data_IF_736836947629
#
_entry.id   IF_736836947629
#
_cell.length_a   1.000
_cell.length_b   1.000
_cell.length_c   1.000
_cell.angle_alpha   90.00
_cell.angle_beta   90.00
_cell.angle_gamma   90.00
#
_symmetry.space_group_name_H-M   'P 1'
#
loop_
_entity.id
_entity.type
_entity.pdbx_description
1 polymer ?
#
# COMPACT_ATOMS: atom_id res chain seq x y z
N UNK A 1 -2.18 13.58 23.37
CA UNK A 1 -0.68 12.82 23.19
C UNK A 1 -1.07 12.79 21.70
N UNK A 2 0.50 12.91 20.72
CA UNK A 2 0.13 12.16 19.52
C UNK A 2 1.08 10.24 19.63
N UNK A 3 0.58 10.00 18.45
CA UNK A 3 0.96 8.60 18.15
C UNK A 3 1.05 8.38 16.98
N UNK A 4 1.81 7.79 16.03
CA UNK A 4 2.20 7.10 15.07
C UNK A 4 1.33 5.60 14.85
N UNK A 5 0.61 5.66 13.54
CA UNK A 5 -0.11 4.47 13.22
C UNK A 5 0.99 4.24 11.79
N UNK A 6 1.61 2.91 11.84
CA UNK A 6 2.05 2.24 10.62
C UNK A 6 1.74 1.17 10.50
N UNK A 7 1.85 -0.12 9.46
CA UNK A 7 1.90 -0.98 9.15
C UNK A 7 2.39 -1.72 7.73
N UNK A 8 2.64 -2.61 7.61
CA UNK A 8 2.92 -3.22 6.33
C UNK A 8 4.20 -3.16 5.56
N UNK A 9 5.12 -2.80 6.82
CA UNK A 9 6.72 -2.34 6.65
C UNK A 9 7.58 -2.83 5.88
N UNK A 10 7.41 -4.84 5.67
CA UNK A 10 8.38 -5.47 5.60
C UNK A 10 9.42 -5.53 4.51
N UNK A 11 10.46 -5.01 6.20
CA UNK A 11 11.82 -4.89 6.15
C UNK A 11 12.02 -6.27 5.72
N UNK A 12 13.41 -6.12 4.81
CA UNK A 12 13.61 -7.76 4.58
C UNK A 12 13.33 -8.23 3.38
N UNK A 13 12.35 -7.06 2.58
CA UNK A 13 11.39 -7.95 1.39
C UNK A 13 12.47 -8.73 0.29
N UNK A 14 12.22 -9.66 -0.15
CA UNK A 14 12.95 -10.40 -1.29
C UNK A 14 12.95 -9.06 -2.51
N UNK A 15 11.84 -8.38 -2.55
CA UNK A 15 11.66 -7.32 -3.60
C UNK A 15 12.30 -7.98 -5.17
N UNK A 16 12.32 -9.68 -5.43
CA UNK A 16 13.03 -10.70 -6.70
C UNK A 16 12.34 -10.44 -7.73
N UNK A 17 10.88 -9.59 -7.91
CA UNK A 17 9.97 -10.24 -8.98
C UNK A 17 10.29 -9.03 -10.09
N UNK A 18 10.99 -7.79 -9.73
CA UNK A 18 10.80 -6.78 -10.65
C UNK A 18 12.09 -5.78 -10.96
N UNK A 19 12.99 -6.53 -9.97
CA UNK A 19 14.71 -5.49 -9.10
C UNK A 19 15.32 -6.63 -9.95
N UNK A 20 16.69 -6.20 -10.20
CA UNK A 20 18.07 -6.90 -9.88
C UNK A 20 18.10 -6.78 -8.76
N UNK A 21 19.77 -7.65 -8.25
CA UNK A 21 19.97 -7.62 -7.50
C UNK A 21 20.57 -6.91 -6.50
N UNK A 22 20.78 -5.85 -7.12
CA UNK A 22 21.62 -4.83 -6.49
C UNK A 22 20.93 -3.69 -6.35
N UNK A 23 19.72 -3.58 -7.17
CA UNK A 23 18.51 -2.53 -6.92
C UNK A 23 17.43 -3.25 -5.55
N UNK A 24 17.04 -4.61 -5.75
CA UNK A 24 16.44 -4.81 -4.11
C UNK A 24 17.49 -4.89 -3.44
N UNK A 25 18.56 -4.99 -2.84
CA UNK A 25 19.60 -4.42 -2.00
C UNK A 25 19.48 -3.36 -1.63
N UNK A 26 19.43 -2.19 -2.58
CA UNK A 26 19.51 -0.61 -2.56
C UNK A 26 18.04 -0.32 -1.91
N UNK A 27 17.21 -0.77 -2.59
CA UNK A 27 15.19 -0.75 -2.01
C UNK A 27 15.41 -1.25 -0.08
N UNK A 28 16.04 -2.01 -0.39
CA UNK A 28 15.72 -2.88 1.27
C UNK A 28 16.41 -2.12 1.81
N UNK A 29 17.70 -0.87 2.00
CA UNK A 29 18.35 -0.37 2.41
C UNK A 29 17.62 1.22 2.35
N UNK A 30 16.80 1.47 1.75
CA UNK A 30 16.20 2.61 1.19
C UNK A 30 14.54 2.19 2.28
N UNK A 31 14.54 1.15 2.47
CA UNK A 31 12.89 0.84 3.32
C UNK A 31 13.33 0.79 5.03
N UNK A 32 14.91 0.24 4.88
CA UNK A 32 15.33 0.45 6.67
C UNK A 32 15.91 2.46 6.37
N UNK A 33 16.47 2.52 5.69
CA UNK A 33 16.07 4.47 6.42
C UNK A 33 15.07 5.21 6.09
N UNK A 34 14.14 4.41 5.70
CA UNK A 34 12.71 5.64 5.82
C UNK A 34 12.14 5.13 7.06
N UNK A 35 12.22 3.99 7.55
CA UNK A 35 11.95 3.10 9.33
C UNK A 35 12.43 3.61 10.11
N UNK A 36 14.14 4.27 9.84
CA UNK A 36 14.44 5.18 10.91
C UNK A 36 14.31 6.36 10.90
N UNK A 37 14.37 7.18 9.86
CA UNK A 37 13.43 8.62 9.38
C UNK A 37 12.46 8.39 10.49
N UNK A 38 11.77 7.60 10.25
CA UNK A 38 10.22 7.76 11.14
C UNK A 38 10.30 7.88 12.45
N UNK A 39 11.38 7.05 12.87
CA UNK A 39 12.00 7.07 14.24
C UNK A 39 12.80 8.19 15.21
N UNK A 40 13.31 8.65 14.04
CA UNK A 40 13.78 9.86 14.38
C UNK A 40 12.63 11.39 14.20
N UNK A 41 11.42 11.12 13.41
CA UNK A 41 10.46 11.74 13.49
C UNK A 41 9.76 11.51 14.44
N UNK A 42 9.72 10.30 15.35
CA UNK A 42 8.79 10.12 16.33
C UNK A 42 9.31 10.79 17.66
N UNK A 43 10.73 10.87 17.71
CA UNK A 43 11.29 11.59 18.72
C UNK A 43 11.40 12.86 19.05
N UNK A 44 11.53 13.46 17.49
CA UNK A 44 11.62 15.27 17.25
C UNK A 44 10.36 15.09 17.60
N UNK A 45 9.15 15.23 17.13
CA UNK A 45 7.47 15.49 17.62
C UNK A 45 7.07 14.99 18.68
N UNK A 46 7.90 14.81 19.41
CA UNK A 46 7.31 13.86 20.96
C UNK A 46 6.18 12.84 21.11
N UNK A 47 5.99 12.34 20.19
CA UNK A 47 5.65 10.76 19.94
C UNK A 47 5.49 10.05 20.90
N UNK A 48 4.69 9.62 21.47
CA UNK A 48 4.60 8.97 22.65
C UNK A 48 4.78 7.30 22.44
N UNK A 49 3.82 6.95 21.13
CA UNK A 49 4.45 5.63 20.63
C UNK A 49 4.03 5.48 19.43
N UNK A 50 4.76 4.48 18.71
CA UNK A 50 4.55 4.07 17.43
C UNK A 50 3.99 2.96 17.31
N UNK A 51 2.31 2.80 16.62
CA UNK A 51 1.86 1.41 16.82
C UNK A 51 1.91 0.37 15.19
N UNK A 52 2.73 -0.36 15.58
CA UNK A 52 2.76 -1.14 14.11
C UNK A 52 1.78 -2.08 14.06
N UNK A 53 0.56 -2.07 12.90
CA UNK A 53 -0.30 -3.43 13.17
C UNK A 53 -0.09 -4.26 12.05
N UNK A 54 1.22 -4.94 12.35
CA UNK A 54 1.40 -6.08 11.52
C UNK A 54 2.21 -6.11 10.56
N UNK A 55 2.69 -6.79 9.88
CA UNK A 55 3.69 -6.96 9.01
C UNK A 55 5.15 -6.59 8.94
N UNK A 56 5.82 -6.19 9.95
CA UNK A 56 6.97 -5.51 10.48
C UNK A 56 8.12 -6.04 9.41
N UNK A 57 8.25 -7.45 9.25
CA UNK A 57 9.13 -8.14 8.08
C UNK A 57 8.73 -8.78 7.08
N UNK A 58 9.34 -9.39 6.29
CA UNK A 58 8.05 -9.82 5.07
C UNK A 58 7.96 -11.54 5.18
N UNK A 59 8.84 -11.71 6.24
CA UNK A 59 8.61 -13.70 6.55
C UNK A 59 8.68 -13.71 7.98
N UNK A 60 8.28 -14.89 8.48
CA UNK A 60 9.04 -15.26 9.75
C UNK A 60 10.48 -15.69 10.17
N UNK A 61 11.16 -15.82 9.06
CA UNK A 61 12.17 -16.35 8.84
C UNK A 61 13.33 -14.97 8.87
N UNK A 62 12.48 -14.21 8.83
CA UNK A 62 13.61 -12.44 8.72
C UNK A 62 14.54 -12.31 8.84
N UNK A 63 15.74 -11.97 8.28
CA UNK A 63 17.52 -12.30 8.51
C UNK A 63 17.66 -11.52 10.07
N UNK A 64 18.11 -12.18 10.94
CA UNK A 64 18.58 -12.03 12.33
C UNK A 64 19.45 -10.70 12.42
N UNK A 65 19.90 -10.57 11.65
CA UNK A 65 20.77 -8.99 11.08
C UNK A 65 19.65 -7.76 11.65
N UNK A 66 18.49 -8.06 10.48
CA UNK A 66 17.66 -7.30 10.06
C UNK A 66 16.44 -6.37 11.50
N UNK A 67 16.45 -8.12 12.38
CA UNK A 67 15.95 -7.71 13.32
C UNK A 67 16.81 -7.10 14.34
N UNK A 68 17.78 -7.38 14.56
CA UNK A 68 18.69 -6.79 15.78
C UNK A 68 19.51 -5.30 15.35
N UNK A 69 19.01 -4.77 13.83
CA UNK A 69 18.84 -3.65 13.52
C UNK A 69 17.88 -2.85 14.15
N UNK A 70 16.57 -3.34 13.83
CA UNK A 70 15.39 -3.16 15.02
C UNK A 70 15.77 -2.39 16.01
N UNK A 71 16.20 -3.82 16.46
CA UNK A 71 15.76 -3.37 18.06
C UNK A 71 16.92 -2.58 18.74
N UNK A 72 18.00 -2.30 17.94
CA UNK A 72 18.88 -1.11 18.03
C UNK A 72 18.02 0.26 17.73
N UNK A 73 17.72 0.38 17.00
CA UNK A 73 16.90 1.51 16.77
C UNK A 73 16.06 1.81 17.33
N UNK A 74 15.12 1.21 18.27
CA UNK A 74 13.87 0.82 19.18
C UNK A 74 15.25 1.49 20.45
N UNK A 75 16.13 0.73 20.61
CA UNK A 75 16.92 1.05 21.66
C UNK A 75 17.47 2.64 21.77
N UNK A 76 17.56 3.11 20.88
CA UNK A 76 18.02 4.69 20.45
C UNK A 76 17.02 5.81 20.57
N UNK A 77 15.80 4.98 20.81
CA UNK A 77 14.73 6.07 20.59
C UNK A 77 14.11 5.49 22.45
N UNK A 78 14.86 5.60 23.27
CA UNK A 78 13.84 5.36 24.77
C UNK A 78 12.74 5.83 24.86
N UNK A 79 12.57 7.65 24.30
CA UNK A 79 11.22 7.86 24.83
C UNK A 79 10.05 7.65 23.82
N UNK A 80 10.27 6.90 22.78
CA UNK A 80 9.37 6.50 22.18
C UNK A 80 8.69 5.42 22.19
N UNK A 81 7.79 4.92 23.21
CA UNK A 81 7.55 3.27 23.07
C UNK A 81 7.09 2.48 21.40
N UNK A 82 7.39 1.75 20.98
CA UNK A 82 7.49 0.88 19.94
C UNK A 82 6.51 -0.61 20.35
N UNK A 83 5.21 -0.64 20.02
CA UNK A 83 3.80 -1.09 20.23
C UNK A 83 3.90 -1.74 18.33
N UNK A 84 4.23 -3.28 18.71
CA UNK A 84 4.23 -3.87 17.79
C UNK A 84 3.27 -5.38 17.43
N UNK A 85 2.34 -5.94 17.01
CA UNK A 85 1.51 -6.47 16.65
C UNK A 85 2.07 -6.91 15.52
N UNK A 86 1.84 -8.61 15.65
CA UNK A 86 2.37 -9.34 14.60
C UNK A 86 1.15 -9.69 13.72
N UNK A 87 1.30 -9.74 12.70
CA UNK A 87 1.21 -9.72 11.16
C UNK A 87 1.02 -11.10 10.52
N UNK A 88 0.03 -11.04 8.71
CA UNK A 88 0.48 -12.80 8.60
C UNK A 88 1.58 -13.03 8.15
N UNK A 89 2.94 -12.09 7.85
CA UNK A 89 4.30 -12.45 7.30
C UNK A 89 5.12 -12.55 8.47
N UNK A 90 5.04 -11.53 9.98
CA UNK A 90 5.80 -12.20 10.94
C UNK A 90 5.38 -13.43 11.88
N UNK A 91 4.28 -14.08 11.75
CA UNK A 91 4.70 -15.17 12.48
C UNK A 91 3.95 -14.95 13.88
N UNK A 92 3.93 -16.22 14.59
CA UNK A 92 3.62 -15.95 16.16
C UNK A 92 5.01 -15.39 16.60
N UNK A 93 5.98 -15.71 16.61
CA UNK A 93 6.98 -15.65 17.22
C UNK A 93 8.16 -14.29 16.63
N UNK A 94 7.66 -13.02 16.21
CA UNK A 94 7.73 -11.93 15.65
C UNK A 94 9.64 -11.87 15.84
N UNK A 95 10.55 -11.77 17.28
CA UNK A 95 11.38 -11.96 17.93
C UNK A 95 12.13 -12.95 18.32
N UNK A 96 11.74 -14.33 18.23
CA UNK A 96 11.88 -15.44 18.39
C UNK A 96 12.05 -15.41 20.46
N UNK A 97 11.58 -15.05 20.38
CA UNK A 97 11.62 -14.47 21.87
C UNK A 97 11.28 -16.05 23.00
N UNK A 98 12.36 -16.21 23.73
CA UNK A 98 12.50 -17.78 24.77
C UNK A 98 12.12 -16.75 26.12
N UNK A 99 10.81 -16.56 26.98
CA UNK A 99 10.57 -16.24 28.13
C UNK A 99 11.95 -16.67 29.15
N UNK A 100 12.35 -15.51 29.57
CA UNK A 100 13.34 -16.20 30.47
C UNK A 100 12.52 -16.07 31.73
N UNK A 101 13.16 -16.93 32.47
CA UNK A 101 12.26 -17.76 33.87
C UNK A 101 12.50 -16.35 34.57
N UNK A 102 12.62 -14.88 34.29
CA UNK A 102 12.63 -13.99 35.07
C UNK A 102 11.83 -12.71 34.61
N UNK A 103 10.58 -12.96 33.46
CA UNK A 103 9.67 -11.96 33.63
C UNK A 103 10.41 -11.14 31.92
N UNK A 104 11.65 -11.26 31.69
CA UNK A 104 12.99 -10.42 30.49
C UNK A 104 12.51 -11.33 29.43
N UNK A 105 12.02 -10.71 27.96
CA UNK A 105 11.98 -11.45 27.10
C UNK A 105 13.55 -11.21 26.00
N UNK A 106 14.24 -11.89 25.63
CA UNK A 106 15.67 -12.34 25.19
C UNK A 106 15.79 -12.60 23.69
N UNK A 107 16.51 -11.71 22.97
CA UNK A 107 16.77 -12.02 21.73
C UNK A 107 18.53 -13.19 21.67
N UNK A 108 18.41 -14.18 21.42
CA UNK A 108 19.31 -14.80 21.33
C UNK A 108 20.91 -14.08 22.46
N UNK A 109 20.00 -14.70 24.03
CA UNK A 109 20.80 -14.30 25.19
C UNK A 109 20.36 -12.44 25.48
N UNK A 110 20.07 -11.30 24.89
CA UNK A 110 20.21 -10.32 25.26
C UNK A 110 18.64 -9.95 25.51
N UNK A 111 18.15 -8.82 26.32
CA UNK A 111 16.85 -8.56 26.76
C UNK A 111 17.04 -7.24 25.55
N UNK A 112 15.38 -7.57 25.49
CA UNK A 112 14.86 -6.82 24.39
C UNK A 112 14.74 -5.31 25.11
N UNK A 113 14.95 -4.04 24.14
CA UNK A 113 14.49 -2.84 24.47
C UNK A 113 12.95 -2.66 25.70
N UNK A 114 13.34 -2.14 26.68
CA UNK A 114 12.19 -1.85 27.30
C UNK A 114 11.10 -0.63 26.80
N UNK A 115 11.33 -0.12 25.97
CA UNK A 115 9.90 0.40 24.77
C UNK A 115 9.94 -0.20 23.64
N UNK A 116 10.15 -1.66 23.47
CA UNK A 116 9.58 -2.40 22.71
C UNK A 116 8.47 -3.21 23.85
N UNK A 117 7.12 -2.92 23.19
CA UNK A 117 6.28 -3.86 23.71
C UNK A 117 5.25 -4.88 22.66
N UNK A 118 4.91 -6.27 22.55
CA UNK A 118 4.66 -6.66 21.83
C UNK A 118 3.08 -7.14 22.45
N UNK A 119 2.27 -7.94 21.51
CA UNK A 119 1.33 -8.08 21.70
C UNK A 119 1.03 -9.52 21.54
N UNK A 120 1.32 -10.57 22.56
CA UNK A 120 1.28 -11.53 22.70
C UNK A 120 0.10 -12.56 22.84
N UNK A 121 -0.73 -13.22 21.93
CA UNK A 121 -1.82 -13.24 21.46
C UNK A 121 -3.36 -12.25 22.04
N UNK A 122 -4.31 -12.43 22.65
CA UNK A 122 -5.18 -12.01 22.26
C UNK A 122 -5.73 -11.05 22.92
N UNK A 123 -5.81 -9.86 23.11
CA UNK A 123 -6.28 -8.67 23.94
C UNK A 123 -5.91 -8.81 25.42
N UNK A 124 -4.05 -7.76 24.77
CA UNK A 124 -3.11 -7.40 25.64
C UNK A 124 -3.32 -5.68 25.76
N UNK A 125 -3.73 -5.11 27.00
CA UNK A 125 -3.84 -3.93 26.08
C UNK A 125 -2.80 -3.04 27.04
N UNK A 126 -2.33 -1.84 26.78
CA UNK A 126 -1.21 -0.94 26.52
C UNK A 126 -2.25 -0.16 27.09
N UNK A 127 -1.71 0.85 28.61
CA UNK A 127 -2.57 2.28 28.56
C UNK A 127 -1.77 3.49 29.07
N UNK A 128 -2.02 4.41 28.47
CA UNK A 128 -1.77 6.12 28.62
C UNK A 128 -2.56 6.85 29.18
N UNK A 129 -2.92 7.07 30.00
CA UNK A 129 -3.45 7.86 31.32
C UNK A 129 -5.19 7.26 30.91
N UNK A 130 -5.61 8.64 30.18
CA UNK A 130 -7.17 7.59 29.44
C UNK A 130 -6.77 7.00 28.00
N UNK A 131 -5.75 6.72 27.67
CA UNK A 131 -5.58 6.27 26.25
C UNK A 131 -5.34 4.86 26.16
N UNK A 132 -5.74 3.60 25.87
CA UNK A 132 -6.09 2.16 26.01
C UNK A 132 -5.84 1.54 24.68
N UNK A 133 -4.39 1.28 24.32
CA UNK A 133 -4.09 0.78 23.03
C UNK A 133 -3.92 -0.92 23.24
N UNK A 134 -5.13 -1.66 22.64
CA UNK A 134 -5.50 -3.32 22.41
C UNK A 134 -5.11 -3.67 21.04
N UNK A 135 -4.11 -4.90 21.36
CA UNK A 135 -3.55 -5.67 19.97
C UNK A 135 -4.44 -6.63 20.28
N UNK A 136 -5.27 -7.28 19.04
CA UNK A 136 -5.74 -8.36 18.75
C UNK A 136 -5.44 -8.85 17.34
N UNK A 137 -4.71 -9.95 18.05
CA UNK A 137 -4.30 -10.87 16.47
C UNK A 137 -5.54 -12.05 15.83
N UNK A 138 -6.13 -11.45 16.27
CA UNK A 138 -8.07 -12.14 15.13
C UNK A 138 -8.65 -10.98 14.62
N UNK A 139 -9.13 -11.03 13.46
CA UNK A 139 -10.17 -10.46 12.60
C UNK A 139 -11.73 -10.24 13.51
N UNK A 140 -12.08 -10.69 14.49
CA UNK A 140 -12.99 -10.89 15.49
C UNK A 140 -12.68 -10.15 16.92
N UNK A 141 -13.68 -9.15 16.95
CA UNK A 141 -13.72 -8.80 18.45
C UNK A 141 -13.88 -9.92 19.38
N UNK A 142 -13.18 -10.23 20.50
CA UNK A 142 -13.46 -11.37 21.36
C UNK A 142 -14.77 -10.72 21.98
N UNK A 143 -15.73 -11.90 22.92
CA UNK A 143 -16.97 -11.29 23.09
C UNK A 143 -16.70 -10.81 24.69
N UNK A 144 -15.82 -11.21 25.37
CA UNK A 144 -15.11 -10.57 26.55
C UNK A 144 -14.39 -9.44 26.80
N UNK A 145 -14.50 -9.00 25.35
CA UNK A 145 -13.49 -7.92 25.38
C UNK A 145 -14.45 -6.20 25.60
N UNK A 146 -14.33 -5.72 26.81
CA UNK A 146 -14.35 -4.55 27.65
C UNK A 146 -13.73 -3.36 26.65
N UNK A 147 -14.29 -2.69 26.42
CA UNK A 147 -13.95 -0.99 26.25
C UNK A 147 -14.24 -0.35 26.88
N UNK A 148 -14.22 0.53 27.94
CA UNK A 148 -14.85 1.35 28.75
C UNK A 148 -15.08 2.63 27.78
N UNK A 149 -16.35 3.15 28.28
CA UNK A 149 -16.24 4.09 27.13
C UNK A 149 -15.78 5.68 27.88
N UNK A 150 -15.54 5.41 29.11
CA UNK A 150 -14.99 6.72 29.26
C UNK A 150 -13.53 6.85 28.68
N UNK A 151 -12.78 5.74 28.40
CA UNK A 151 -11.22 5.55 27.71
C UNK A 151 -11.15 6.13 26.18
N UNK A 152 -10.27 6.72 25.38
CA UNK A 152 -9.79 6.49 24.29
C UNK A 152 -9.03 5.00 23.90
N UNK A 153 -10.13 4.51 23.26
CA UNK A 153 -9.99 3.28 22.67
C UNK A 153 -9.32 3.20 21.52
N UNK A 154 -7.99 2.41 21.26
CA UNK A 154 -7.61 2.41 19.73
C UNK A 154 -7.28 0.80 20.35
N UNK A 155 -8.22 0.14 18.81
CA UNK A 155 -7.46 -1.62 18.40
C UNK A 155 -6.95 -1.55 17.14
N UNK A 156 -5.66 -2.24 17.55
CA UNK A 156 -5.02 -2.82 16.36
C UNK A 156 -5.12 -3.91 15.92
N UNK A 157 -5.13 -4.30 14.53
CA UNK A 157 -5.67 -5.52 13.91
C UNK A 157 -4.60 -5.54 12.73
N UNK A 158 -5.13 -6.64 12.10
CA UNK A 158 -4.09 -6.96 10.56
C UNK A 158 -5.06 -8.27 10.24
N UNK A 159 -5.39 -7.78 8.96
CA UNK A 159 -6.11 -8.19 8.09
C UNK A 159 -7.00 -7.58 7.48
N UNK A 160 -7.42 -7.94 6.54
CA UNK A 160 -8.54 -7.40 5.17
C UNK A 160 -10.27 -7.77 6.12
N UNK A 161 -10.25 -6.65 6.47
CA UNK A 161 -12.29 -6.27 7.54
C UNK A 161 -13.13 -6.13 6.13
N UNK A 162 -13.82 -6.72 5.63
CA UNK A 162 -14.78 -6.85 4.69
C UNK A 162 -16.06 -5.94 4.97
N UNK A 163 -16.51 -5.87 6.20
CA UNK A 163 -17.84 -5.10 7.12
C UNK A 163 -17.32 -5.02 8.52
N UNK A 164 -17.38 -3.64 8.71
CA UNK A 164 -17.28 -2.73 9.90
C UNK A 164 -18.23 -3.02 10.90
N UNK A 165 -19.56 -3.12 10.91
CA UNK A 165 -20.63 -2.96 11.31
C UNK A 165 -20.33 -3.54 12.85
N UNK A 166 -19.65 -4.96 12.65
CA UNK A 166 -19.65 -6.18 14.24
C UNK A 166 -18.42 -5.01 14.74
N UNK A 167 -17.95 -4.20 14.62
CA UNK A 167 -17.48 -3.22 15.64
C UNK A 167 -18.18 -2.20 15.95
N UNK A 168 -19.05 -1.47 15.87
CA UNK A 168 -19.90 -0.77 15.53
C UNK A 168 -20.39 -0.55 17.40
N UNK A 169 -20.67 0.17 18.12
CA UNK A 169 -21.18 0.29 19.54
C UNK A 169 -20.30 -0.76 20.84
N UNK A 170 -18.93 -0.65 19.93
CA UNK A 170 -18.31 -1.24 20.83
C UNK A 170 -16.94 -0.52 21.43
N UNK A 171 -17.61 0.93 21.67
CA UNK A 171 -16.51 1.79 22.07
C UNK A 171 -15.02 2.10 22.03
N UNK A 172 -15.17 1.35 20.01
CA UNK A 172 -13.74 1.78 19.46
C UNK A 172 -13.40 3.45 19.16
N UNK A 173 -12.70 3.94 19.38
CA UNK A 173 -12.05 5.51 18.83
C UNK A 173 -11.72 5.84 17.66
N UNK A 174 -10.91 4.58 17.17
CA UNK A 174 -9.74 4.14 16.49
C UNK A 174 -9.13 2.46 15.88
N UNK A 175 -9.40 2.30 14.94
CA UNK A 175 -9.59 0.93 14.64
C UNK A 175 -8.22 1.02 13.68
N UNK A 176 -7.17 0.62 14.14
CA UNK A 176 -5.73 0.86 13.79
C UNK A 176 -5.40 -0.57 12.91
N UNK A 177 -5.07 -0.53 11.34
CA UNK A 177 -5.43 -2.20 10.83
C UNK A 177 -3.95 -1.66 9.81
N UNK A 178 -3.67 -3.10 9.39
CA UNK A 178 -2.71 -3.21 8.28
C UNK A 178 -3.25 -4.54 7.25
N UNK A 179 -2.41 -4.84 6.43
CA UNK A 179 -2.63 -5.84 5.37
C UNK A 179 -2.89 -5.12 4.43
N UNK A 180 -3.54 -3.70 3.83
CA UNK A 180 -4.15 -3.59 2.91
C UNK A 180 -2.67 -2.41 2.56
N UNK A 181 -2.30 -2.12 2.12
CA UNK A 181 -0.72 -1.26 1.46
C UNK A 181 -1.16 0.06 1.09
N UNK A 182 -2.34 0.21 1.39
CA UNK A 182 -2.89 2.22 0.44
C UNK A 182 -3.91 2.23 1.68
N UNK A 183 -3.66 3.25 1.94
CA UNK A 183 -4.19 4.20 2.79
C UNK A 183 -5.69 4.23 2.43
N UNK A 184 -6.06 3.89 3.67
CA UNK A 184 -7.91 4.10 3.14
C UNK A 184 -8.31 4.18 5.01
N UNK A 185 -9.54 5.04 4.85
CA UNK A 185 -9.88 5.72 6.08
C UNK A 185 -11.32 5.58 6.08
N UNK A 186 -11.91 5.42 6.80
CA UNK A 186 -13.29 5.43 7.11
C UNK A 186 -14.28 5.11 8.94
N UNK A 187 -15.68 5.33 8.60
CA UNK A 187 -16.35 5.55 10.04
C UNK A 187 -16.54 3.95 9.87
N UNK A 188 -16.79 3.56 11.84
CA UNK A 188 -16.99 2.70 12.36
C UNK A 188 -18.76 2.83 12.54
N UNK A 189 -18.97 4.06 13.43
CA UNK A 189 -20.20 4.20 13.76
C UNK A 189 -19.74 6.03 14.01
N UNK A 190 -20.57 6.52 14.69
CA UNK A 190 -20.71 8.03 15.51
C UNK A 190 -19.95 8.61 16.25
N UNK A 191 -19.19 7.39 16.83
CA UNK A 191 -17.67 7.46 17.99
C UNK A 191 -16.63 7.43 16.94
N UNK A 192 -16.20 6.05 16.25
CA UNK A 192 -14.98 5.94 16.00
C UNK A 192 -14.64 5.29 14.25
N UNK A 193 -13.43 5.31 14.07
CA UNK A 193 -13.35 5.53 13.01
C UNK A 193 -12.19 4.18 12.42
N UNK A 194 -11.98 3.32 11.64
CA UNK A 194 -11.52 2.66 11.02
C UNK A 194 -10.28 3.14 10.04
N UNK A 195 -8.98 2.33 10.07
CA UNK A 195 -8.23 2.99 9.14
C UNK A 195 -7.01 1.95 8.59
N UNK A 196 -6.93 1.75 7.44
CA UNK A 196 -5.26 1.71 6.89
C UNK A 196 -4.34 2.17 6.89
N UNK A 197 -3.25 1.93 7.45
CA UNK A 197 -1.98 2.98 7.44
C UNK A 197 -1.60 3.16 5.73
N UNK A 198 -1.54 2.14 5.28
CA UNK A 198 -0.70 1.31 4.05
C UNK A 198 0.68 1.18 4.63
N UNK A 199 1.93 0.86 3.52
CA UNK A 199 3.29 0.63 3.98
C UNK A 199 3.64 1.51 3.76
N UNK A 200 4.80 1.85 4.91
CA UNK A 200 5.57 2.62 5.13
C UNK A 200 6.14 3.62 3.68
N UNK A 201 6.57 2.62 2.48
CA UNK A 201 7.63 3.02 1.58
C UNK A 201 7.28 1.76 0.56
N UNK A 202 7.02 2.48 -0.53
CA UNK A 202 6.76 0.98 -2.11
C UNK A 202 7.54 0.44 -2.01
N UNK A 203 7.53 -0.73 -2.00
CA UNK A 203 8.51 -2.20 -2.96
C UNK A 203 8.39 -2.30 -3.88
N UNK A 204 7.30 -2.00 -4.71
CA UNK A 204 7.28 -2.06 -6.01
C UNK A 204 6.28 -1.39 -7.12
N UNK A 205 5.92 -1.64 -8.22
CA UNK A 205 4.50 -0.98 -8.86
C UNK A 205 3.60 -1.76 -8.69
N UNK A 206 3.27 -2.10 -8.04
CA UNK A 206 2.12 -2.79 -7.17
C UNK A 206 1.43 -2.38 -6.31
N UNK A 207 2.70 -1.10 -5.40
CA UNK A 207 2.15 -0.70 -4.37
C UNK A 207 2.48 1.15 -4.90
N UNK A 208 1.43 1.79 -5.85
CA UNK A 208 1.61 3.08 -6.33
C UNK A 208 0.65 3.87 -5.13
N UNK A 209 1.31 5.49 -5.90
CA UNK A 209 0.63 6.44 -4.97
C UNK A 209 1.69 6.51 -3.71
N UNK A 210 0.97 7.33 -3.07
CA UNK A 210 1.70 8.28 -1.73
C UNK A 210 1.91 7.18 -0.47
N UNK A 211 2.65 6.68 -0.09
CA UNK A 211 3.08 6.23 1.13
C UNK A 211 3.88 6.88 2.36
N UNK A 212 3.28 6.25 3.39
CA UNK A 212 3.80 6.78 4.64
C UNK A 212 3.10 6.54 5.98
N UNK A 213 2.80 6.91 6.85
CA UNK A 213 1.73 6.94 8.36
C UNK A 213 0.80 7.40 8.90
N UNK A 214 0.24 7.28 9.28
CA UNK A 214 -0.83 8.23 10.16
C UNK A 214 -0.28 8.68 11.56
N UNK A 215 -0.58 9.81 12.00
CA UNK A 215 -0.21 10.89 12.76
C UNK A 215 -1.47 10.86 13.38
N UNK A 216 -1.63 10.35 14.63
CA UNK A 216 -2.98 10.26 15.84
C UNK A 216 -2.08 11.32 16.45
N UNK A 217 -3.99 12.25 16.87
CA UNK A 217 -3.82 13.33 18.21
C UNK A 217 -4.96 12.84 19.09
N UNK A 218 -4.74 12.88 20.39
CA UNK A 218 -5.96 12.60 21.21
C UNK A 218 -6.13 13.74 22.19
N UNK A 219 -5.61 14.54 22.11
CA UNK A 219 -5.85 15.97 22.73
C UNK A 219 -6.66 16.52 22.00
N UNK A 220 -6.68 16.75 20.61
CA UNK A 220 -7.19 17.76 19.64
C UNK A 220 -8.89 17.00 19.96
N UNK A 221 -9.86 18.17 20.33
CA UNK A 221 -11.04 18.02 20.47
C UNK A 221 -11.75 18.18 18.86
N UNK A 222 -11.91 17.38 18.22
CA UNK A 222 -12.40 17.53 16.79
C UNK A 222 -13.69 18.61 16.91
N UNK A 223 -13.55 19.74 17.23
CA UNK A 223 -14.58 20.76 16.74
C UNK A 223 -14.62 20.49 15.25
N UNK A 224 -15.82 20.33 14.42
CA UNK A 224 -15.95 20.41 12.92
C UNK A 224 -15.59 21.83 12.03
N UNK A 225 -14.54 21.76 11.87
CA UNK A 225 -14.09 23.11 10.95
C UNK A 225 -13.34 22.16 9.96
N UNK A 226 -13.63 22.00 9.20
CA UNK A 226 -12.83 21.77 7.95
C UNK A 226 -11.35 22.78 7.42
N UNK A 227 -10.45 22.45 8.02
CA UNK A 227 -9.43 22.76 7.72
C UNK A 227 -8.65 21.98 6.61
N UNK A 228 -8.51 23.25 5.46
CA UNK A 228 -8.58 22.83 4.53
C UNK A 228 -6.80 22.29 3.78
N UNK A 229 -7.00 20.95 3.16
CA UNK A 229 -5.82 20.39 3.29
C UNK A 229 -6.53 18.63 2.26
N UNK A 230 -6.54 19.02 0.83
CA UNK A 230 -6.89 18.00 -0.12
C UNK A 230 -7.77 16.67 0.47
N UNK A 231 -8.74 16.51 0.38
CA UNK A 231 -9.38 15.25 0.22
C UNK A 231 -11.13 15.43 0.11
N UNK A 232 -11.40 15.23 -0.94
CA UNK A 232 -12.33 14.55 -1.44
C UNK A 232 -12.79 13.28 -1.92
N UNK A 233 -13.37 12.62 -0.29
CA UNK A 233 -14.36 11.61 -0.91
C UNK A 233 -15.56 12.24 0.05
N UNK A 234 -16.31 12.36 0.09
CA UNK A 234 -17.86 13.14 0.30
C UNK A 234 -17.90 11.60 1.55
N UNK A 235 -18.03 11.86 2.95
CA UNK A 235 -18.15 11.71 3.85
C UNK A 235 -19.57 12.65 4.69
N UNK A 236 -20.49 11.94 4.33
CA UNK A 236 -21.89 12.45 4.96
C UNK A 236 -21.65 12.58 6.08
N UNK A 237 -21.99 14.10 6.52
CA UNK A 237 -21.73 14.32 8.02
C UNK A 237 -22.86 13.59 9.14
N UNK A 238 -22.07 13.28 10.08
CA UNK A 238 -22.57 12.48 11.12
C UNK A 238 -23.58 14.09 11.65
N UNK A 239 -25.01 13.65 11.89
CA UNK A 239 -25.95 14.40 12.61
C UNK A 239 -25.68 14.32 14.16
N UNK A 240 -25.46 15.06 14.80
CA UNK A 240 -25.13 15.01 16.14
C UNK A 240 -24.54 14.73 16.78
N UNK A 241 -23.20 15.26 17.66
CA UNK A 241 -23.17 16.13 19.11
C UNK A 241 -22.19 15.21 19.64
N UNK A 242 -21.39 14.38 18.85
CA UNK A 242 -20.20 13.71 19.75
C UNK A 242 -18.79 14.36 18.88
N UNK A 243 -17.92 15.01 19.93
CA UNK A 243 -16.83 15.05 19.40
C UNK A 243 -15.88 13.47 19.55
N UNK A 244 -15.27 13.45 18.14
CA UNK A 244 -14.70 12.02 17.71
C UNK A 244 -12.88 12.51 19.16
N UNK A 245 -13.05 11.50 20.08
CA UNK A 245 -11.72 11.90 20.52
C UNK A 245 -10.33 11.62 20.07
N UNK A 246 -10.42 11.44 19.11
CA UNK A 246 -9.03 11.57 18.21
C UNK A 246 -9.15 11.80 16.71
N UNK A 247 -7.95 13.26 16.58
CA UNK A 247 -7.62 13.38 15.27
C UNK A 247 -6.47 11.99 14.44
N UNK A 248 -6.90 12.09 13.19
CA UNK A 248 -6.41 11.19 12.71
C UNK A 248 -5.88 11.78 11.41
N UNK A 249 -4.18 12.45 10.47
CA UNK A 249 -3.85 12.54 9.59
C UNK A 249 -2.91 11.45 8.98
N UNK A 250 -3.37 11.57 7.87
CA UNK A 250 -1.73 10.71 6.99
C UNK A 250 -1.06 11.88 6.67
N UNK A 251 -0.04 11.26 6.82
CA UNK A 251 1.68 12.08 6.62
C UNK A 251 2.33 11.71 5.46
N UNK A 252 2.57 11.49 4.11
CA UNK A 252 3.21 11.21 3.07
C UNK A 252 4.58 11.40 3.75
N UNK A 253 5.51 10.22 3.84
CA UNK A 253 6.88 10.07 4.46
C UNK A 253 7.76 9.04 3.92
N UNK A 254 7.12 8.30 2.11
CA UNK A 254 8.01 7.60 1.63
C UNK A 254 9.15 8.09 1.07
N UNK A 255 10.65 7.48 0.57
CA UNK A 255 11.31 8.53 0.05
C UNK A 255 10.97 8.40 -1.18
N UNK A 256 10.36 7.47 -2.30
CA UNK A 256 9.99 7.03 -3.00
C UNK A 256 8.40 7.06 -3.65
N UNK A 257 7.83 7.55 -4.49
CA UNK A 257 6.53 7.19 -4.84
C UNK A 257 6.57 6.14 -6.13
N UNK A 258 5.82 5.28 -6.40
CA UNK A 258 5.56 4.20 -7.48
C UNK A 258 4.61 5.14 -8.31
N UNK A 259 5.00 4.75 -9.93
CA UNK A 259 4.09 5.47 -10.87
C UNK A 259 3.99 4.14 -11.86
N UNK A 260 2.78 3.61 -12.13
CA UNK A 260 2.29 2.90 -12.92
C UNK A 260 1.69 3.93 -14.27
N UNK A 261 2.02 4.16 -15.44
CA UNK A 261 1.39 4.96 -16.38
C UNK A 261 1.00 3.73 -17.86
N UNK A 262 -0.55 3.60 -17.89
CA UNK A 262 -0.85 2.97 -19.30
C UNK A 262 -0.74 3.75 -19.99
N UNK A 263 -0.22 3.64 -21.51
CA UNK A 263 -0.50 4.30 -22.57
C UNK A 263 -0.60 3.75 -23.80
N UNK A 264 -1.48 4.02 -24.55
CA UNK A 264 -2.41 3.23 -25.40
C UNK A 264 -1.60 3.83 -26.99
N UNK A 265 -1.41 2.85 -27.70
CA UNK A 265 -0.37 3.21 -28.74
C UNK A 265 -1.26 3.04 -29.93
N UNK A 266 -2.52 2.86 -30.23
CA UNK A 266 -3.16 2.61 -31.01
C UNK A 266 -3.13 3.65 -32.59
N UNK A 267 -2.63 5.33 -31.53
CA UNK A 267 -2.72 6.24 -32.84
C UNK A 267 -0.96 6.61 -32.99
N UNK A 268 0.13 5.73 -32.12
CA UNK A 268 1.63 6.27 -32.26
C UNK A 268 2.38 5.25 -33.28
N UNK A 269 2.79 5.67 -33.78
CA UNK A 269 3.82 5.30 -34.73
C UNK A 269 5.41 5.44 -34.80
N UNK A 270 5.74 6.77 -33.79
CA UNK A 270 7.05 6.80 -33.98
C UNK A 270 7.47 7.08 -32.54
N UNK A 271 8.82 6.79 -32.34
CA UNK A 271 9.86 7.04 -31.03
C UNK A 271 9.43 8.55 -30.39
N UNK A 272 9.60 9.90 -30.98
CA UNK A 272 9.31 10.67 -30.39
C UNK A 272 7.68 11.38 -29.86
N UNK A 273 6.72 10.61 -30.71
CA UNK A 273 5.43 10.35 -30.68
C UNK A 273 5.06 9.63 -29.61
N UNK A 274 5.87 8.39 -28.64
CA UNK A 274 5.64 7.69 -27.69
C UNK A 274 6.23 8.48 -26.90
N UNK A 275 7.48 8.82 -26.55
CA UNK A 275 7.87 9.73 -25.51
C UNK A 275 7.11 10.86 -24.88
N UNK A 276 6.72 11.77 -25.98
CA UNK A 276 5.64 12.58 -25.33
C UNK A 276 4.40 12.57 -25.17
N UNK A 277 4.45 10.98 -25.64
CA UNK A 277 2.94 10.25 -24.76
C UNK A 277 3.19 10.24 -23.56
N UNK A 278 4.28 9.62 -23.22
CA UNK A 278 4.83 9.18 -21.91
C UNK A 278 4.48 10.08 -20.83
N UNK A 279 5.34 10.95 -21.68
CA UNK A 279 5.28 12.62 -20.56
C UNK A 279 3.90 13.05 -20.22
N UNK A 280 3.06 13.09 -21.07
CA UNK A 280 1.95 13.54 -20.72
C UNK A 280 1.21 12.73 -20.06
N UNK A 281 1.14 11.64 -19.86
CA UNK A 281 0.65 10.73 -19.30
C UNK A 281 0.63 10.52 -18.13
N UNK A 282 2.30 10.56 -17.63
CA UNK A 282 2.95 10.87 -16.19
C UNK A 282 1.97 12.38 -15.50
N UNK A 283 2.43 13.36 -16.49
CA UNK A 283 1.81 14.56 -15.94
C UNK A 283 0.13 14.62 -15.48
N UNK A 284 -0.57 13.88 -16.45
CA UNK A 284 -2.03 13.68 -16.45
C UNK A 284 -2.30 12.99 -15.19
N UNK A 285 -1.51 11.66 -14.67
CA UNK A 285 -1.60 10.80 -13.53
C UNK A 285 -1.67 11.74 -11.80
N UNK A 286 -0.44 12.53 -11.93
CA UNK A 286 -0.27 13.28 -11.38
C UNK A 286 -1.42 14.26 -10.82
N UNK A 287 -1.95 14.95 -11.47
CA UNK A 287 -3.12 15.68 -12.04
C UNK A 287 -4.68 15.10 -11.24
N UNK A 288 -4.88 13.80 -11.85
CA UNK A 288 -6.05 13.23 -11.29
C UNK A 288 -5.84 12.56 -10.03
N UNK A 289 -4.71 12.01 -9.35
CA UNK A 289 -3.86 11.89 -7.74
C UNK A 289 -4.34 13.08 -7.25
N UNK A 290 -4.08 14.28 -7.77
CA UNK A 290 -4.52 15.32 -7.13
C UNK A 290 -2.54 15.37 -6.29
N UNK A 291 -1.19 15.12 -6.61
CA UNK A 291 -0.17 14.90 -6.10
C UNK A 291 0.48 15.98 -6.52
N UNK A 292 2.08 16.10 -5.93
CA UNK A 292 2.83 16.32 -7.14
C UNK A 292 3.60 15.35 -8.19
N UNK A 293 3.38 16.03 -9.16
CA UNK A 293 4.09 15.49 -10.32
C UNK A 293 5.61 14.54 -10.17
N UNK A 294 5.68 13.51 -11.13
CA UNK A 294 6.80 12.64 -10.68
C UNK A 294 8.36 13.20 -10.80
N UNK A 295 9.26 12.95 -9.73
CA UNK A 295 10.34 13.49 -10.35
C UNK A 295 11.56 12.65 -10.10
N UNK A 296 12.64 12.94 -9.56
CA UNK A 296 13.81 12.10 -10.09
C UNK A 296 14.06 11.19 -8.97
N UNK A 297 13.63 11.33 -7.80
CA UNK A 297 13.38 10.11 -7.14
C UNK A 297 12.53 9.49 -7.26
N UNK A 298 11.53 9.27 -8.21
CA UNK A 298 10.44 8.45 -8.37
C UNK A 298 10.65 7.58 -8.98
N UNK A 299 10.29 6.01 -9.21
CA UNK A 299 9.73 4.92 -9.79
C UNK A 299 8.87 5.10 -10.88
N UNK A 300 8.82 4.54 -12.41
CA UNK A 300 7.91 5.05 -13.23
C UNK A 300 7.87 3.00 -13.67
N UNK A 301 6.83 2.84 -13.52
CA UNK A 301 6.46 2.03 -15.05
C UNK A 301 5.62 2.10 -15.89
N UNK A 302 5.79 2.04 -17.26
CA UNK A 302 5.08 2.37 -18.33
C UNK A 302 4.91 1.29 -18.87
N UNK A 303 3.11 0.85 -18.80
CA UNK A 303 2.91 -0.50 -20.23
C UNK A 303 1.82 0.34 -20.96
N UNK A 304 2.53 -0.50 -22.14
CA UNK A 304 1.83 0.05 -23.61
C UNK A 304 0.68 -1.10 -23.80
N UNK A 305 -0.03 -0.11 -24.27
CA UNK A 305 -1.54 -1.10 -24.49
C UNK A 305 -2.27 -0.68 -25.78
N UNK A 306 -3.48 -1.33 -26.24
CA UNK A 306 -3.80 -0.98 -27.59
C UNK A 306 -3.54 -2.10 -28.64
N UNK A 307 -3.78 -1.95 -29.96
CA UNK A 307 -3.14 -1.89 -31.50
C UNK A 307 -2.62 -1.60 -31.78
N UNK A 308 -0.79 -2.21 -31.98
CA UNK A 308 0.27 -1.31 -33.08
C UNK A 308 -0.08 -1.17 -34.38
N UNK A 309 0.17 -0.28 -34.60
CA UNK A 309 0.01 -0.46 -36.53
C UNK A 309 1.13 -0.89 -36.91
N UNK A 310 1.10 -1.68 -38.24
CA UNK A 310 1.95 -2.29 -38.97
C UNK A 310 3.26 -1.40 -39.12
N UNK A 311 3.18 -0.09 -39.53
CA UNK A 311 3.81 0.88 -39.64
C UNK A 311 5.03 1.62 -38.27
N UNK A 312 4.28 0.80 -37.21
CA UNK A 312 4.65 1.56 -35.93
C UNK A 312 5.91 1.32 -35.71
N UNK A 313 7.12 2.02 -35.85
CA UNK A 313 8.32 1.61 -35.28
C UNK A 313 8.71 2.86 -34.01
N UNK A 314 8.65 2.33 -33.25
CA UNK A 314 9.59 3.29 -32.02
C UNK A 314 10.36 2.27 -31.15
N UNK A 315 11.57 2.91 -30.57
CA UNK A 315 13.29 2.43 -29.80
C UNK A 315 12.19 1.99 -28.72
N UNK A 316 12.34 1.50 -28.05
CA UNK A 316 11.85 1.02 -26.36
C UNK A 316 13.15 1.34 -25.37
N UNK A 317 14.75 0.83 -26.15
CA UNK A 317 15.15 0.98 -25.44
C UNK A 317 16.07 2.52 -25.58
N UNK A 318 15.85 3.70 -26.35
CA UNK A 318 15.67 4.92 -26.65
C UNK A 318 14.99 5.24 -25.49
N UNK A 319 13.33 4.98 -25.39
CA UNK A 319 13.09 6.01 -24.57
C UNK A 319 12.96 5.42 -22.90
N UNK A 320 13.16 4.23 -22.99
CA UNK A 320 13.84 4.14 -21.24
C UNK A 320 14.97 4.54 -20.96
N UNK A 321 16.18 5.00 -21.92
CA UNK A 321 17.11 6.12 -21.72
C UNK A 321 17.67 7.17 -21.30
N UNK A 322 16.51 7.77 -21.87
CA UNK A 322 15.73 8.72 -21.56
C UNK A 322 15.00 9.45 -20.64
N UNK A 323 14.05 8.50 -20.16
CA UNK A 323 13.48 8.27 -18.61
C UNK A 323 14.28 7.99 -17.61
N UNK A 324 15.10 6.95 -17.77
CA UNK A 324 15.92 7.05 -17.22
C UNK A 324 17.17 8.29 -16.26
N UNK A 325 17.34 9.05 -17.07
CA UNK A 325 18.11 10.31 -16.86
C UNK A 325 17.06 11.27 -16.07
N UNK A 326 15.59 10.89 -15.92
CA UNK A 326 14.85 11.70 -15.11
C UNK A 326 13.88 11.13 -13.78
N UNK A 327 14.44 9.78 -13.87
CA UNK A 327 13.29 8.85 -12.84
C UNK A 327 14.56 7.98 -12.27
N UNK A 328 14.80 7.23 -11.47
CA UNK A 328 15.34 6.72 -10.27
C UNK A 328 15.34 5.05 -11.10
N UNK A 329 13.92 4.96 -11.43
CA UNK A 329 13.85 3.51 -11.84
C UNK A 329 12.48 3.40 -12.77
N UNK A 330 13.06 2.84 -14.12
CA UNK A 330 12.33 2.78 -15.14
C UNK A 330 11.90 1.38 -15.73
N UNK A 331 10.72 1.26 -15.57
CA UNK A 331 10.55 -0.07 -16.47
C UNK A 331 9.32 -0.08 -17.39
N UNK A 332 9.49 -0.37 -18.53
CA UNK A 332 8.56 -0.31 -19.80
C UNK A 332 8.11 -1.98 -19.99
N UNK A 333 6.60 -1.85 -20.03
CA UNK A 333 6.23 -3.45 -20.54
C UNK A 333 5.30 -2.99 -21.37
N UNK A 334 5.32 -3.83 -22.75
CA UNK A 334 4.82 -3.40 -24.01
C UNK A 334 3.90 -4.89 -23.95
N UNK A 335 2.34 -4.40 -23.81
CA UNK A 335 1.28 -5.17 -23.92
C UNK A 335 0.34 -5.03 -25.14
N UNK A 336 0.67 -4.34 -26.41
CA UNK A 336 0.34 -3.79 -27.28
C UNK A 336 -0.05 -5.13 -28.01
N UNK A 337 -1.48 -5.33 -28.05
CA UNK A 337 -1.47 -6.78 -29.25
C UNK A 337 -1.13 -6.01 -30.76
N UNK A 338 -0.49 -6.62 -31.51
CA UNK A 338 -0.59 -6.65 -33.43
C UNK A 338 -1.90 -6.04 -33.15
N UNK A 339 -2.22 -5.13 -34.75
CA UNK A 339 -3.22 -4.97 -35.10
C UNK A 339 -3.37 -6.52 -36.35
N UNK A 340 -4.05 -7.31 -36.10
CA UNK A 340 -4.43 -8.11 -37.11
C UNK A 340 -4.71 -7.28 -38.09
N UNK A 341 -4.11 -6.83 -39.84
CA UNK A 341 -4.55 -6.72 -40.62
C UNK A 341 -5.40 -8.01 -41.04
N UNK A 342 -7.00 -7.46 -40.70
CA UNK A 342 -7.70 -8.51 -41.76
C UNK A 342 -7.33 -8.69 -43.44
N UNK A 343 -6.86 -9.75 -42.87
CA UNK A 343 -6.29 -10.55 -43.85
C UNK A 343 -7.10 -10.34 -45.20
N UNK A 344 -6.40 -9.65 -46.31
CA UNK A 344 -7.41 -9.34 -47.21
C UNK A 344 -8.33 -10.22 -48.30
N UNK A 345 -7.83 -11.76 -47.39
CA UNK A 345 -8.57 -12.77 -47.31
C UNK A 345 -9.99 -13.17 -46.71
N UNK A 346 -9.36 -12.50 -45.22
CA UNK A 346 -10.75 -12.61 -44.35
C UNK A 346 -12.01 -11.69 -44.28
N UNK A 347 -11.56 -10.61 -44.45
CA UNK A 347 -12.38 -9.74 -45.21
C UNK A 347 -13.19 -10.35 -47.07
N UNK A 348 -12.57 -10.79 -47.25
CA UNK A 348 -12.97 -11.52 -48.63
C UNK A 348 -13.98 -12.64 -48.28
N UNK A 349 -13.62 -13.10 -47.47
CA UNK A 349 -14.75 -14.22 -47.10
C UNK A 349 -15.74 -14.29 -46.31
N UNK A 350 -15.30 -13.31 -45.24
CA UNK A 350 -16.80 -12.70 -44.73
C UNK A 350 -17.80 -12.10 -46.12
N UNK A 351 -17.20 -10.75 -46.76
CA UNK A 351 -18.22 -10.45 -47.92
C UNK A 351 -18.64 -11.89 -48.86
N UNK A 352 -17.76 -12.85 -48.92
CA UNK A 352 -18.13 -14.03 -49.69
C UNK A 352 -19.69 -14.84 -48.87
N UNK A 353 -19.55 -14.76 -47.36
CA UNK A 353 -20.84 -15.46 -46.77
C UNK A 353 -21.40 -14.69 -46.67
N UNK A 354 -21.73 -13.30 -46.52
CA UNK A 354 -22.90 -12.40 -46.59
C UNK A 354 -23.25 -12.26 -47.80
N UNK A 355 -22.39 -12.30 -48.67
CA UNK A 355 -23.46 -12.09 -50.28
C UNK A 355 -23.70 -13.18 -50.92
N UNK A 356 -23.69 -14.80 -50.12
CA UNK A 356 -24.15 -16.07 -50.24
C UNK A 356 -25.80 -16.02 -50.04
N UNK A 357 -26.22 -16.98 -51.17
CA UNK A 357 -27.67 -17.01 -51.03
C UNK A 357 -27.64 -18.08 -49.72
N UNK A 358 -27.37 -18.60 -48.45
CA UNK A 358 -27.53 -18.97 -47.34
C UNK A 358 -28.34 -18.09 -46.42
N UNK A 359 -29.36 -18.39 -45.69
CA UNK A 359 -30.15 -17.88 -44.21
C UNK A 359 -29.38 -17.36 -43.69
N UNK A 360 -29.54 -15.96 -42.64
CA UNK A 360 -28.25 -15.58 -42.00
C UNK A 360 -27.78 -16.19 -40.53
N UNK A 361 -28.91 -17.13 -40.05
CA UNK A 361 -28.41 -17.77 -38.97
C UNK A 361 -27.30 -19.06 -39.60
N UNK A 362 -26.96 -19.54 -40.90
CA UNK A 362 -25.90 -20.31 -41.42
C UNK A 362 -24.94 -19.46 -41.85
N UNK A 363 -25.42 -18.01 -41.99
CA UNK A 363 -24.18 -17.09 -42.68
C UNK A 363 -23.44 -17.08 -41.42
N UNK A 364 -23.88 -16.29 -40.13
CA UNK A 364 -23.16 -16.55 -38.80
C UNK A 364 -22.41 -17.70 -38.23
N UNK A 365 -23.06 -19.00 -38.32
CA UNK A 365 -22.39 -20.27 -38.12
C UNK A 365 -20.84 -20.61 -39.01
N UNK A 366 -21.14 -20.19 -40.16
CA UNK A 366 -20.06 -20.02 -40.99
C UNK A 366 -18.82 -19.39 -40.78
N UNK A 367 -19.41 -18.01 -40.24
CA UNK A 367 -18.65 -16.69 -39.95
C UNK A 367 -17.83 -17.23 -38.84
N UNK A 368 -18.46 -17.79 -37.86
CA UNK A 368 -17.62 -18.42 -36.51
C UNK A 368 -17.25 -19.61 -36.67
N UNK A 369 -17.05 -20.65 -37.39
CA UNK A 369 -16.39 -21.59 -37.73
C UNK A 369 -14.90 -21.24 -38.54
N UNK A 370 -15.33 -20.11 -39.17
CA UNK A 370 -13.92 -19.58 -39.98
C UNK A 370 -13.28 -18.63 -38.95
N UNK A 371 -13.59 -18.10 -38.52
CA UNK A 371 -13.31 -17.08 -37.07
C UNK A 371 -12.22 -18.07 -35.92
N UNK A 372 -12.79 -19.27 -35.88
CA UNK A 372 -12.17 -19.91 -35.35
C UNK A 372 -11.24 -21.01 -35.64
N UNK A 373 -11.13 -21.14 -37.18
CA UNK A 373 -10.20 -21.53 -37.74
C UNK A 373 -9.16 -20.94 -38.03
N UNK A 374 -9.13 -19.92 -38.20
CA UNK A 374 -8.44 -18.56 -38.71
C UNK A 374 -7.80 -18.16 -37.10
N UNK A 375 -8.15 -18.82 -35.81
CA UNK A 375 -7.39 -18.22 -34.63
C UNK A 375 -6.50 -19.22 -34.21
N UNK A 376 -6.59 -20.68 -34.81
CA UNK A 376 -5.53 -21.71 -34.76
C UNK A 376 -3.85 -21.60 -35.18
N UNK A 377 -4.09 -21.10 -36.56
CA UNK A 377 -2.95 -20.46 -36.83
C UNK A 377 -2.38 -19.37 -36.56
#
# INVERSE_FOLDING_TARGET
MKLIHCADIHLDSALATSLTRQEARRRNDELFETFIKMMDYAQREKVRAVLVAGDLFDSENGREAVKKKVLEAVAAHPQVDFLVLSGNHDGEQLFNTVPDSGFNMTLNGNSLPKNLKLFPGAGKAYRYGNVVITGLNSLKLPSNLHLKPEDTNIVMMHGQIDRFGSFAGRNIDYLALGHIHKYKKGSIDSRGVYCYSGCLEARGFDECGEKGFVLLDTAAAVSGSAGSGTENIAAESPECGTARKIAARFVPFAKRKAWEITVDCTDIVTTPQLYETVKTQIAKRALEEQTEPADSQDMIRVVLTGAKQSQAAYDMDYIKKYLEQEYYLVRLKDETGSVREESGFEAYLEKYIMDSDETEDMKQEILACVKAALSQN
#
